data_IF_489152681821
#
_entry.id   IF_489152681821
#
_cell.length_a   1.000
_cell.length_b   1.000
_cell.length_c   1.000
_cell.angle_alpha   90.00
_cell.angle_beta   90.00
_cell.angle_gamma   90.00
#
_symmetry.space_group_name_H-M   'P 1'
#
loop_
_entity.id
_entity.type
_entity.pdbx_description
1 polymer ?
#
# COMPACT_ATOMS: atom_id res chain seq x y z
N UNK A 1 -9.89 25.51 40.28
CA UNK A 1 -9.25 26.86 38.91
C UNK A 1 -9.29 26.67 37.50
N UNK A 2 -10.03 27.42 36.67
CA UNK A 2 -9.51 27.08 35.37
C UNK A 2 -8.42 28.16 35.05
N UNK A 3 -7.40 28.06 34.20
CA UNK A 3 -7.06 28.86 33.62
C UNK A 3 -7.64 29.73 32.39
N UNK A 4 -7.80 30.64 31.83
CA UNK A 4 -8.43 31.36 31.27
C UNK A 4 -7.88 31.63 29.73
N UNK A 5 -6.47 31.64 29.61
CA UNK A 5 -5.53 31.48 28.23
C UNK A 5 -5.63 30.28 28.22
N UNK A 6 -5.63 29.08 28.81
CA UNK A 6 -4.90 27.52 28.42
C UNK A 6 -6.54 26.52 28.66
N UNK A 7 -7.61 27.17 28.88
CA UNK A 7 -8.95 25.98 29.10
C UNK A 7 -8.57 24.77 30.06
N UNK A 8 -7.42 24.59 31.12
CA UNK A 8 -6.82 23.78 32.06
C UNK A 8 -7.56 23.95 33.07
N UNK A 9 -8.15 23.10 33.67
CA UNK A 9 -8.62 22.85 35.18
C UNK A 9 -7.61 21.99 35.91
N UNK A 10 -7.32 22.93 37.30
CA UNK A 10 -6.54 22.48 38.07
C UNK A 10 -7.31 22.14 39.36
N UNK A 11 -7.40 21.16 39.74
CA UNK A 11 -8.02 20.45 41.19
C UNK A 11 -6.83 20.29 41.66
N UNK A 12 -6.41 20.77 43.06
CA UNK A 12 -5.54 20.05 44.46
C UNK A 12 -6.60 19.42 45.43
N UNK A 13 -6.20 18.46 45.48
CA UNK A 13 -6.31 17.27 46.31
C UNK A 13 -5.30 17.97 47.89
N UNK A 14 -5.79 16.83 48.77
CA UNK A 14 -4.96 16.79 49.57
C UNK A 14 -3.55 16.21 49.56
N UNK A 15 -3.45 15.66 48.48
CA UNK A 15 -2.05 14.60 48.57
C UNK A 15 -1.43 15.08 46.83
N UNK A 16 -2.01 15.53 46.00
CA UNK A 16 -1.52 15.82 44.49
C UNK A 16 -1.82 17.20 43.62
N UNK A 17 -1.56 17.23 42.79
CA UNK A 17 -2.56 18.44 42.02
C UNK A 17 -2.94 17.44 40.88
N UNK A 18 -4.32 18.03 40.16
CA UNK A 18 -4.38 16.71 39.23
C UNK A 18 -4.92 17.90 38.03
N UNK A 19 -4.45 17.76 36.73
CA UNK A 19 -4.70 19.28 35.47
C UNK A 19 -5.53 17.92 34.82
N UNK A 20 -6.64 19.10 34.36
CA UNK A 20 -7.61 18.37 33.30
C UNK A 20 -7.32 19.34 31.89
N UNK A 21 -7.36 18.63 30.91
CA UNK A 21 -7.27 19.03 29.92
C UNK A 21 -8.62 20.09 29.09
N UNK A 22 -8.56 20.93 28.56
CA UNK A 22 -9.69 21.50 28.12
C UNK A 22 -10.69 20.36 27.47
N UNK A 23 -10.63 19.06 27.02
CA UNK A 23 -11.84 18.21 26.90
C UNK A 23 -12.27 17.80 28.16
N UNK A 24 -11.84 18.48 29.51
CA UNK A 24 -12.51 17.60 30.84
C UNK A 24 -11.97 16.09 31.04
N UNK A 25 -10.67 15.51 30.10
CA UNK A 25 -9.66 14.17 30.62
C UNK A 25 -8.81 14.61 31.38
N UNK A 26 -8.13 14.07 32.40
CA UNK A 26 -7.12 14.50 33.01
C UNK A 26 -6.00 14.54 32.68
N UNK A 27 -4.78 14.72 32.36
CA UNK A 27 -3.66 14.89 31.97
C UNK A 27 -2.69 13.43 32.22
N UNK A 28 -2.76 12.25 30.71
CA UNK A 28 -1.73 11.67 30.97
C UNK A 28 -0.32 11.82 31.54
N UNK A 29 0.26 10.43 32.20
CA UNK A 29 1.97 10.72 31.90
C UNK A 29 2.27 10.76 30.82
N UNK A 30 3.67 11.42 31.04
CA UNK A 30 4.40 11.84 30.03
C UNK A 30 5.35 10.40 29.09
N UNK A 31 5.16 9.29 30.09
CA UNK A 31 5.58 7.84 29.70
C UNK A 31 4.59 7.45 28.33
N UNK A 32 3.42 7.05 29.08
CA UNK A 32 2.16 6.65 28.81
C UNK A 32 2.29 7.14 27.45
N UNK A 33 1.68 8.53 27.01
CA UNK A 33 1.91 9.45 26.02
C UNK A 33 2.89 8.92 24.95
N UNK A 34 4.18 9.08 25.82
CA UNK A 34 5.39 8.35 24.70
C UNK A 34 5.23 6.51 24.46
N UNK A 35 5.13 6.58 25.08
CA UNK A 35 4.38 4.42 24.82
C UNK A 35 3.55 5.03 23.55
N UNK A 36 2.11 5.31 23.95
CA UNK A 36 1.10 5.28 22.76
C UNK A 36 1.77 5.51 21.55
N UNK A 37 2.51 7.08 21.54
CA UNK A 37 2.86 7.68 20.05
C UNK A 37 3.70 6.54 19.82
N UNK A 38 4.84 6.26 20.41
CA UNK A 38 5.39 5.10 19.89
C UNK A 38 4.88 3.75 19.14
N UNK A 39 4.09 3.24 19.70
CA UNK A 39 2.94 2.31 19.29
C UNK A 39 2.61 2.69 17.82
N UNK A 40 1.75 3.72 18.42
CA UNK A 40 1.08 4.30 16.84
C UNK A 40 1.99 4.70 15.46
N UNK A 41 3.12 4.97 16.33
CA UNK A 41 4.17 5.31 15.22
C UNK A 41 4.59 3.86 14.03
N UNK A 42 4.71 2.85 14.90
CA UNK A 42 5.22 1.38 14.76
C UNK A 42 3.99 0.69 13.89
N UNK A 43 2.98 0.50 14.28
CA UNK A 43 1.60 0.27 13.40
C UNK A 43 1.49 1.27 12.06
N UNK A 44 1.29 2.41 12.44
CA UNK A 44 1.55 3.04 11.17
C UNK A 44 2.96 2.83 9.94
N UNK A 45 4.09 2.86 9.92
CA UNK A 45 5.39 2.14 9.37
C UNK A 45 4.57 0.80 8.91
N UNK A 46 4.35 -0.13 9.71
CA UNK A 46 3.83 -1.46 9.41
C UNK A 46 2.66 -1.46 8.44
N UNK A 47 1.85 -0.40 8.29
CA UNK A 47 0.44 -0.24 7.48
C UNK A 47 1.34 0.25 6.26
N UNK A 48 1.94 0.75 6.02
CA UNK A 48 2.89 1.37 4.80
C UNK A 48 3.48 0.47 4.10
N UNK A 49 4.28 -0.22 5.17
CA UNK A 49 5.19 -1.51 4.35
C UNK A 49 4.36 -2.40 3.53
N UNK A 50 2.99 -2.55 4.37
CA UNK A 50 2.01 -4.01 4.01
C UNK A 50 1.49 -2.84 2.71
N UNK A 51 1.19 -1.89 2.43
CA UNK A 51 -0.03 -1.56 1.42
C UNK A 51 1.60 -0.99 0.27
N UNK A 52 3.34 -0.61 0.15
CA UNK A 52 4.15 -0.81 -0.82
C UNK A 52 4.03 -2.24 -1.15
N UNK A 53 4.07 -3.14 -0.41
CA UNK A 53 4.13 -4.79 -0.73
C UNK A 53 3.05 -5.17 -1.76
N UNK A 54 1.77 -4.89 -1.35
CA UNK A 54 0.73 -5.07 -1.83
C UNK A 54 0.59 -4.35 -3.29
N UNK A 55 1.02 -3.02 -3.02
CA UNK A 55 0.78 -2.65 -4.89
C UNK A 55 2.21 -3.03 -5.42
N UNK A 56 3.22 -3.04 -4.97
CA UNK A 56 4.64 -4.18 -5.81
C UNK A 56 4.00 -5.85 -6.44
N UNK A 57 2.92 -6.07 -5.63
CA UNK A 57 2.39 -7.36 -6.23
C UNK A 57 1.56 -7.26 -7.24
N UNK A 58 0.41 -6.00 -6.81
CA UNK A 58 -0.32 -6.22 -8.05
C UNK A 58 0.05 -5.29 -9.23
N UNK A 59 1.56 -4.70 -8.95
CA UNK A 59 2.15 -4.17 -10.66
C UNK A 59 2.73 -5.23 -11.32
N UNK A 60 3.24 -6.13 -10.58
CA UNK A 60 4.10 -7.39 -10.98
C UNK A 60 3.28 -8.45 -11.92
N UNK A 61 2.48 -8.67 -11.17
CA UNK A 61 0.67 -9.19 -11.38
C UNK A 61 0.12 -8.46 -12.74
N UNK A 62 0.19 -7.29 -13.26
CA UNK A 62 -0.25 -6.51 -14.04
C UNK A 62 0.58 -7.02 -15.69
N UNK A 63 2.06 -6.66 -15.17
CA UNK A 63 2.91 -6.73 -16.30
C UNK A 63 2.66 -8.12 -16.70
N UNK A 64 3.00 -9.47 -15.72
CA UNK A 64 2.42 -10.65 -16.58
C UNK A 64 1.15 -10.66 -17.34
N UNK A 65 0.19 -10.25 -16.68
CA UNK A 65 -1.25 -10.21 -17.52
C UNK A 65 -0.68 -9.83 -18.83
N UNK A 66 -0.27 -8.64 -18.98
CA UNK A 66 0.16 -7.99 -20.13
C UNK A 66 1.21 -8.25 -21.02
N UNK A 67 1.97 -9.10 -20.64
CA UNK A 67 3.26 -10.03 -21.61
C UNK A 67 2.47 -11.27 -22.02
N UNK A 68 1.56 -11.88 -21.48
CA UNK A 68 0.83 -12.84 -22.27
C UNK A 68 0.40 -13.21 -23.46
N UNK A 69 -0.76 -12.08 -23.55
CA UNK A 69 -1.35 -12.25 -24.95
C UNK A 69 -0.08 -11.34 -25.90
N UNK A 70 0.40 -10.50 -25.85
CA UNK A 70 1.64 -9.87 -26.55
C UNK A 70 2.49 -11.14 -27.01
N UNK A 71 2.84 -11.90 -26.18
CA UNK A 71 3.70 -13.14 -26.63
C UNK A 71 3.02 -13.54 -27.60
N UNK A 72 1.82 -14.40 -27.34
CA UNK A 72 1.09 -14.88 -28.51
C UNK A 72 0.49 -14.05 -29.75
N UNK A 73 0.48 -12.84 -29.46
CA UNK A 73 0.15 -12.29 -30.69
C UNK A 73 1.19 -12.33 -31.61
N UNK A 74 2.57 -11.74 -31.29
CA UNK A 74 3.94 -11.67 -31.83
C UNK A 74 4.51 -12.97 -32.53
N UNK A 75 3.87 -14.48 -32.01
CA UNK A 75 4.08 -15.39 -32.57
C UNK A 75 2.98 -15.59 -33.71
N UNK A 76 1.99 -15.41 -33.70
CA UNK A 76 0.73 -15.90 -34.49
C UNK A 76 1.38 -14.91 -35.80
N UNK A 77 1.63 -13.53 -35.55
CA UNK A 77 2.06 -12.40 -36.35
C UNK A 77 2.84 -13.50 -37.35
N UNK A 78 4.14 -14.03 -36.95
CA UNK A 78 5.07 -14.59 -37.38
C UNK A 78 4.98 -15.71 -38.29
N UNK A 79 3.77 -16.37 -37.29
CA UNK A 79 3.22 -17.41 -38.12
C UNK A 79 2.84 -17.15 -39.34
N UNK A 80 1.73 -16.21 -38.93
CA UNK A 80 1.19 -15.67 -40.05
C UNK A 80 2.17 -15.24 -41.75
N UNK A 81 3.26 -14.59 -40.93
CA UNK A 81 4.40 -13.89 -42.08
C UNK A 81 5.12 -15.57 -42.69
N UNK A 82 5.16 -16.47 -42.27
CA UNK A 82 5.90 -17.73 -42.61
C UNK A 82 5.22 -18.39 -43.81
N UNK A 83 4.08 -18.46 -43.24
CA UNK A 83 2.80 -19.33 -43.57
C UNK A 83 2.81 -18.30 -45.69
N UNK A 84 2.89 -16.94 -44.96
CA UNK A 84 2.62 -16.31 -46.51
C UNK A 84 4.01 -16.15 -47.22
N UNK A 85 5.04 -16.71 -47.47
CA UNK A 85 6.05 -16.74 -47.64
C UNK A 85 6.72 -17.90 -48.41
N UNK A 86 5.96 -18.91 -47.53
CA UNK A 86 5.87 -20.61 -48.05
C UNK A 86 5.21 -20.48 -49.72
N UNK A 87 3.84 -19.82 -49.09
CA UNK A 87 3.00 -19.80 -50.63
C UNK A 87 3.11 -19.17 -51.56
N UNK A 88 4.25 -18.07 -51.16
CA UNK A 88 5.02 -16.98 -52.33
C UNK A 88 6.02 -17.87 -52.82
N UNK A 89 6.82 -19.14 -51.86
CA UNK A 89 7.80 -19.97 -52.75
C UNK A 89 7.12 -20.97 -53.15
N UNK A 90 5.93 -21.24 -53.57
CA UNK A 90 5.24 -22.19 -53.86
C UNK A 90 5.22 -24.11 -52.88
N UNK A 91 5.05 -23.70 -51.69
CA UNK A 91 5.49 -24.83 -50.91
C UNK A 91 3.95 -24.61 -50.40
N UNK A 92 3.49 -25.47 -50.47
CA UNK A 92 1.82 -25.67 -49.52
C UNK A 92 1.89 -25.94 -48.15
N UNK A 93 1.45 -25.44 -47.17
CA UNK A 93 1.99 -25.66 -45.78
C UNK A 93 0.90 -26.74 -45.43
N UNK A 94 -0.12 -27.02 -45.84
CA UNK A 94 -1.22 -27.82 -45.58
C UNK A 94 -1.42 -29.53 -46.29
N UNK A 95 -0.25 -29.20 -46.72
CA UNK A 95 -0.30 -30.44 -47.76
C UNK A 95 0.49 -31.64 -46.97
N UNK A 96 0.85 -31.53 -45.58
CA UNK A 96 1.79 -32.64 -45.00
C UNK A 96 0.66 -32.86 -44.11
N UNK A 97 0.60 -33.90 -44.12
CA UNK A 97 -1.14 -34.65 -43.07
C UNK A 97 -0.87 -36.15 -43.01
#
# INVERSE_FOLDING_TARGET
FVSPKLGIRFELTTETLILYRPDGQPFTDYIEVQQQLKATKNRVLEAESFALDAETRATVAEEELQKEPQEKEIVQERAKRLEQLLREAGIDPETNG
#
